data_IF_441781812156
#
_entry.id   IF_441781812156
#
_cell.length_a   1.000
_cell.length_b   1.000
_cell.length_c   1.000
_cell.angle_alpha   90.00
_cell.angle_beta   90.00
_cell.angle_gamma   90.00
#
_symmetry.space_group_name_H-M   'P 1'
#
loop_
_entity.id
_entity.type
_entity.pdbx_description
1 polymer ?
#
# COMPACT_ATOMS: atom_id res chain seq x y z
N UNK A 1 32.50 -20.40 -53.50
CA UNK A 1 34.27 -19.79 -52.68
C UNK A 1 33.71 -18.92 -51.38
N UNK A 2 33.95 -19.19 -50.28
CA UNK A 2 33.28 -18.48 -48.81
C UNK A 2 32.40 -17.51 -49.06
N UNK A 3 31.41 -17.62 -47.47
CA UNK A 3 30.86 -17.45 -46.55
C UNK A 3 31.47 -16.51 -45.37
N UNK A 4 30.20 -15.89 -45.26
CA UNK A 4 29.63 -15.38 -44.00
C UNK A 4 28.71 -14.99 -44.48
N UNK A 5 27.16 -15.57 -43.11
CA UNK A 5 26.98 -15.54 -42.21
C UNK A 5 26.96 -14.23 -41.37
N UNK A 6 25.35 -14.24 -40.72
CA UNK A 6 24.80 -13.63 -39.56
C UNK A 6 23.91 -12.01 -40.19
N UNK A 7 22.95 -11.45 -40.08
CA UNK A 7 21.80 -11.87 -38.88
C UNK A 7 20.97 -10.71 -39.73
N UNK A 8 19.68 -11.35 -39.65
CA UNK A 8 18.77 -11.13 -39.08
C UNK A 8 17.38 -11.87 -38.94
N UNK A 9 17.09 -13.09 -38.45
CA UNK A 9 15.66 -13.98 -38.25
C UNK A 9 14.78 -13.58 -37.21
N UNK A 10 14.09 -11.97 -37.09
CA UNK A 10 13.74 -11.87 -35.76
C UNK A 10 12.25 -11.33 -36.36
N UNK A 11 11.25 -12.25 -37.13
CA UNK A 11 10.08 -13.15 -35.90
C UNK A 11 9.47 -11.73 -35.93
N UNK A 12 8.32 -11.71 -36.41
CA UNK A 12 7.12 -11.00 -36.20
C UNK A 12 6.33 -11.17 -34.96
N UNK A 13 5.82 -10.14 -34.33
CA UNK A 13 4.29 -10.27 -33.25
C UNK A 13 4.52 -8.41 -33.26
N UNK A 14 3.51 -8.00 -33.43
CA UNK A 14 3.24 -6.63 -32.63
C UNK A 14 1.88 -6.65 -32.47
N UNK A 15 1.48 -6.82 -31.35
CA UNK A 15 0.64 -6.22 -30.33
C UNK A 15 0.37 -6.77 -28.76
N UNK A 16 1.61 -6.49 -28.21
CA UNK A 16 1.83 -6.86 -26.53
C UNK A 16 1.41 -5.37 -26.20
N UNK A 17 0.17 -5.40 -26.28
CA UNK A 17 -0.33 -3.64 -24.87
C UNK A 17 -0.23 -4.47 -23.80
N UNK A 18 1.25 -4.28 -23.42
CA UNK A 18 0.97 -3.60 -21.71
C UNK A 18 0.98 -2.60 -21.67
N UNK A 19 0.12 -2.50 -20.80
CA UNK A 19 -0.76 -1.24 -20.31
C UNK A 19 0.67 0.12 -19.74
N UNK A 20 1.23 1.16 -20.18
CA UNK A 20 1.94 2.02 -19.91
C UNK A 20 1.74 2.45 -18.43
N UNK A 21 1.74 1.83 -17.21
CA UNK A 21 1.66 2.92 -16.23
C UNK A 21 2.95 3.37 -16.01
N UNK A 22 2.94 4.65 -16.66
CA UNK A 22 4.31 5.74 -16.43
C UNK A 22 4.10 6.37 -15.48
N UNK A 23 5.37 5.60 -13.95
CA UNK A 23 5.75 6.00 -13.49
C UNK A 23 7.33 5.64 -13.83
N UNK A 24 8.00 6.78 -14.12
CA UNK A 24 9.11 7.03 -13.82
C UNK A 24 9.62 8.27 -12.67
N UNK A 25 10.58 7.65 -11.75
CA UNK A 25 11.78 8.90 -11.73
C UNK A 25 12.54 8.13 -11.05
N UNK A 26 13.82 7.83 -11.19
CA UNK A 26 15.15 7.53 -10.89
C UNK A 26 15.36 8.07 -9.45
N UNK A 27 15.46 7.53 -8.66
CA UNK A 27 16.24 7.59 -7.24
C UNK A 27 17.48 7.68 -7.73
N UNK A 28 18.05 8.93 -8.23
CA UNK A 28 19.85 8.72 -8.10
C UNK A 28 19.23 10.41 -7.61
N UNK A 29 20.12 10.95 -6.42
CA UNK A 29 20.60 12.34 -6.64
C UNK A 29 20.95 12.40 -4.90
N UNK A 30 22.51 12.47 -5.00
CA UNK A 30 22.63 12.69 -3.29
C UNK A 30 22.57 14.41 -2.85
N UNK A 31 22.37 14.31 -1.75
CA UNK A 31 22.70 14.68 -0.97
C UNK A 31 22.68 14.81 0.88
N UNK A 32 23.47 14.81 1.68
CA UNK A 32 23.33 14.10 3.31
C UNK A 32 22.72 14.32 3.80
N UNK A 33 21.86 13.57 4.00
CA UNK A 33 20.48 13.10 4.23
C UNK A 33 20.47 11.33 3.74
N UNK A 34 20.15 10.39 4.69
CA UNK A 34 20.14 9.01 5.11
C UNK A 34 18.61 9.22 5.12
N UNK A 35 17.67 9.67 4.36
CA UNK A 35 16.05 9.69 4.66
C UNK A 35 15.68 8.31 4.28
N UNK A 36 14.84 7.31 5.30
CA UNK A 36 14.43 6.29 4.53
C UNK A 36 13.24 7.02 3.81
N UNK A 37 14.03 6.02 2.40
CA UNK A 37 12.65 6.39 0.97
C UNK A 37 11.45 5.29 1.34
N UNK A 38 11.29 4.88 2.44
CA UNK A 38 10.05 3.99 2.78
C UNK A 38 10.08 3.41 4.23
N UNK A 39 9.36 2.46 4.40
CA UNK A 39 8.55 2.03 5.89
C UNK A 39 8.73 0.84 5.95
N UNK A 40 9.48 0.37 7.60
CA UNK A 40 9.68 -1.27 7.05
C UNK A 40 7.98 -1.44 8.30
N UNK A 41 7.45 -2.74 7.99
CA UNK A 41 6.31 -3.18 8.47
C UNK A 41 6.27 -4.58 8.96
N UNK A 42 6.37 -5.24 10.09
CA UNK A 42 6.39 -6.65 10.00
C UNK A 42 7.71 -7.27 9.30
N UNK A 43 8.32 -6.85 9.00
CA UNK A 43 9.47 -7.11 8.11
C UNK A 43 9.07 -7.20 6.56
N UNK A 44 8.08 -6.38 6.19
CA UNK A 44 7.80 -6.15 4.82
C UNK A 44 8.99 -4.65 4.40
N UNK A 45 8.61 -4.50 3.29
CA UNK A 45 9.24 -3.03 2.98
C UNK A 45 8.10 -2.26 2.09
N UNK A 46 7.75 -1.25 2.78
CA UNK A 46 6.64 -0.60 2.27
C UNK A 46 7.03 1.52 1.28
N UNK A 47 6.85 1.64 -0.13
CA UNK A 47 6.71 2.97 -0.47
C UNK A 47 6.35 4.24 0.69
N UNK A 48 6.83 5.28 0.01
CA UNK A 48 6.28 6.26 1.21
C UNK A 48 4.76 6.72 -0.30
N UNK A 49 3.98 6.54 1.29
CA UNK A 49 2.38 7.07 0.32
C UNK A 49 1.64 5.85 0.19
N UNK A 50 2.39 4.18 1.02
CA UNK A 50 1.69 3.30 0.96
C UNK A 50 0.91 3.26 2.84
N UNK A 51 -0.59 2.53 2.28
CA UNK A 51 -1.20 2.54 3.76
C UNK A 51 -1.29 0.91 4.11
N UNK A 52 -1.91 0.33 4.78
CA UNK A 52 -1.96 -0.64 5.65
C UNK A 52 -3.17 -0.58 6.69
N UNK A 53 -4.67 -1.77 6.31
CA UNK A 53 -5.63 -1.59 7.50
C UNK A 53 -5.00 -2.90 8.01
N UNK A 54 -4.64 -2.72 9.41
CA UNK A 54 -4.30 -3.66 10.36
C UNK A 54 -5.94 -4.13 11.55
N UNK A 55 -6.35 -4.38 10.94
CA UNK A 55 -8.27 -4.51 11.84
C UNK A 55 -8.45 -3.41 12.21
N UNK A 56 -8.67 -2.49 13.08
CA UNK A 56 -9.56 -1.20 13.53
C UNK A 56 -8.07 -0.35 13.88
N UNK A 57 -6.78 -0.14 12.93
CA UNK A 57 -5.54 0.43 12.56
C UNK A 57 -5.49 0.82 11.14
N UNK A 58 -5.05 2.21 10.70
CA UNK A 58 -4.85 2.54 9.65
C UNK A 58 -3.14 2.71 10.04
N UNK A 59 -2.43 2.18 9.02
CA UNK A 59 -1.03 2.60 8.98
C UNK A 59 -0.92 3.10 7.93
N UNK A 60 0.46 4.49 7.69
CA UNK A 60 0.66 5.21 6.69
C UNK A 60 2.23 5.27 6.86
N UNK A 61 2.73 4.99 5.83
CA UNK A 61 3.91 5.34 5.40
C UNK A 61 4.58 6.57 5.23
N UNK A 62 5.02 7.58 6.12
CA UNK A 62 5.35 8.78 6.01
C UNK A 62 6.59 9.02 5.22
N UNK A 63 7.18 9.97 4.29
CA UNK A 63 8.37 10.39 4.11
C UNK A 63 9.45 10.81 5.37
N UNK A 64 10.43 10.47 5.60
CA UNK A 64 10.92 10.66 6.69
C UNK A 64 11.36 9.49 8.07
N UNK A 65 10.16 9.05 8.15
CA UNK A 65 9.79 8.06 8.99
C UNK A 65 10.73 6.56 8.24
N UNK A 66 11.36 6.21 9.45
CA UNK A 66 11.60 4.24 8.96
C UNK A 66 10.37 3.74 9.22
N UNK A 67 9.83 3.48 9.90
CA UNK A 67 8.58 2.85 10.47
C UNK A 67 7.34 3.55 9.97
N UNK A 68 5.84 2.69 10.03
CA UNK A 68 4.98 3.15 9.64
C UNK A 68 4.19 4.28 10.94
N UNK A 69 3.51 4.94 10.66
CA UNK A 69 2.49 5.94 11.28
C UNK A 69 1.15 5.16 11.59
N UNK A 70 0.84 4.38 12.68
CA UNK A 70 -0.72 3.61 12.54
C UNK A 70 -1.33 4.74 13.22
N UNK A 71 -2.65 5.30 13.34
CA UNK A 71 -3.68 5.71 13.78
C UNK A 71 -4.75 4.47 14.02
N UNK A 72 -5.38 4.50 15.21
CA UNK A 72 -6.55 3.95 15.69
C UNK A 72 -7.74 4.30 15.22
N UNK A 73 -8.97 3.54 14.93
CA UNK A 73 -9.81 4.73 14.14
C UNK A 73 -10.93 4.26 16.13
N UNK A 74 -10.69 5.13 16.46
CA UNK A 74 -11.72 6.31 17.92
C UNK A 74 -13.02 6.14 17.16
N UNK A 75 -14.04 5.61 17.29
CA UNK A 75 -15.65 5.69 17.85
C UNK A 75 -16.18 6.52 18.50
N UNK A 76 -17.09 7.21 18.36
CA UNK A 76 -18.57 7.94 18.98
C UNK A 76 -18.88 6.42 19.71
N UNK A 77 -19.17 6.28 21.18
CA UNK A 77 -20.08 5.45 22.30
C UNK A 77 -21.05 6.16 21.89
N UNK A 78 -22.43 5.50 20.85
CA UNK A 78 -23.89 6.27 20.93
C UNK A 78 -24.57 5.44 22.34
N UNK A 79 -25.40 6.48 22.40
CA UNK A 79 -26.38 6.29 23.50
C UNK A 79 -27.66 5.11 22.79
N UNK A 80 -27.90 4.28 23.02
CA UNK A 80 -28.55 2.93 22.90
C UNK A 80 -30.24 3.81 23.46
N UNK A 81 -31.05 3.39 22.92
CA UNK A 81 -32.52 2.71 24.17
C UNK A 81 -32.62 2.17 24.84
N UNK A 82 -33.55 2.01 25.75
CA UNK A 82 -33.53 0.66 26.61
C UNK A 82 -33.90 -0.83 25.75
N UNK A 83 -34.14 -0.62 24.60
CA UNK A 83 -34.61 -1.75 23.91
C UNK A 83 -33.51 -2.44 23.05
N UNK A 84 -32.39 -1.83 23.06
CA UNK A 84 -31.33 -2.54 22.24
C UNK A 84 -30.35 -2.34 22.90
N UNK A 85 -29.23 -3.35 22.59
CA UNK A 85 -28.00 -3.26 23.35
C UNK A 85 -27.00 -2.64 22.43
N UNK A 86 -26.00 -2.08 23.23
CA UNK A 86 -24.64 -1.58 22.11
C UNK A 86 -23.69 -2.90 22.26
N UNK A 87 -23.31 -3.13 21.14
CA UNK A 87 -22.20 -4.63 20.13
C UNK A 87 -21.45 -3.93 19.41
N UNK A 88 -20.33 -4.22 19.36
CA UNK A 88 -19.32 -4.76 18.28
C UNK A 88 -19.29 -5.79 17.76
N UNK A 89 -19.78 -5.55 15.94
CA UNK A 89 -20.11 -7.08 15.33
C UNK A 89 -18.58 -7.50 15.05
N UNK A 90 -18.43 -8.47 14.37
CA UNK A 90 -17.34 -9.21 13.71
C UNK A 90 -16.62 -8.43 12.87
N UNK A 91 -15.68 -7.87 12.67
CA UNK A 91 -15.23 -7.02 11.50
C UNK A 91 -15.26 -5.87 11.15
N UNK A 92 -16.66 -5.65 12.41
CA UNK A 92 -17.04 -3.67 12.53
C UNK A 92 -16.23 -2.95 13.72
N UNK A 93 -15.43 -2.42 13.34
CA UNK A 93 -14.71 -1.31 14.48
C UNK A 93 -15.21 -0.70 15.52
N UNK A 94 -16.56 0.10 14.80
CA UNK A 94 -17.31 0.97 15.91
C UNK A 94 -18.33 -0.33 16.33
N UNK A 95 -18.58 0.04 17.70
CA UNK A 95 -20.37 -0.52 18.50
C UNK A 95 -21.23 0.17 17.29
N UNK A 96 -22.26 -1.17 17.46
CA UNK A 96 -23.96 -0.42 17.10
C UNK A 96 -24.92 -0.55 18.25
N UNK A 97 -26.00 0.06 17.99
CA UNK A 97 -27.35 -0.83 18.72
C UNK A 97 -28.05 -2.02 17.96
N UNK A 98 -27.88 -2.70 18.71
CA UNK A 98 -28.47 -3.62 18.15
C UNK A 98 -29.71 -4.05 19.05
N UNK A 99 -31.17 -5.03 18.10
CA UNK A 99 -32.22 -5.43 19.18
C UNK A 99 -31.84 -6.45 19.86
N UNK A 100 -31.87 -6.69 21.01
CA UNK A 100 -32.22 -7.74 21.65
C UNK A 100 -33.05 -8.61 21.36
#
# INVERSE_FOLDING_TARGET
MHLTLITACIVSLPLVVTAKTTAQEKQTSGTIFNLPSGCIHEGRHYHVGESIEDGCKLCLCRPGNENMTCVVFMCDWPRCPETMELRVQPGDCCPRCVAV
#
